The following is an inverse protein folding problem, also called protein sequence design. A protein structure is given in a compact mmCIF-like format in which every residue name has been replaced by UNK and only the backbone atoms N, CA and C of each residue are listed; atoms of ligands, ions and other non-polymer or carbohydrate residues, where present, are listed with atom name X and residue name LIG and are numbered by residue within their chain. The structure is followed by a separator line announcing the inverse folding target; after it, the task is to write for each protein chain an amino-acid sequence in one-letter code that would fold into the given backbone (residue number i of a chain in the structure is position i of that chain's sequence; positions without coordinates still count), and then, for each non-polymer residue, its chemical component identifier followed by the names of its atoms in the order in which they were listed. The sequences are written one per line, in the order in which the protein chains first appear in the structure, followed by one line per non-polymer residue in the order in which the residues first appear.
data_IF_994717942385
#
_entry.id   IF_994717942385
#
_cell.length_a   1.000
_cell.length_b   1.000
_cell.length_c   1.000
_cell.angle_alpha   90.00
_cell.angle_beta   90.00
_cell.angle_gamma   90.00
#
_symmetry.space_group_name_H-M   'P 1'
#
loop_
_entity.id
_entity.type
_entity.pdbx_description
1 polymer ?
#
# COMPACT_ATOMS: atom_id res chain seq x y z
N UNK A 1 42.93 49.38 38.64
CA UNK A 1 42.19 49.66 37.54
C UNK A 1 42.72 47.60 37.28
N UNK A 2 42.25 46.80 37.50
CA UNK A 2 42.37 45.39 37.37
C UNK A 2 41.77 44.59 36.09
N UNK A 3 42.79 44.53 35.04
CA UNK A 3 42.36 43.86 33.73
C UNK A 3 42.13 42.15 33.44
N UNK A 4 40.66 41.89 33.75
CA UNK A 4 40.77 40.39 33.83
C UNK A 4 41.14 39.84 32.45
N UNK A 5 41.96 38.79 32.44
CA UNK A 5 42.88 37.82 31.17
C UNK A 5 41.32 36.94 30.84
N UNK A 6 40.77 36.72 30.12
CA UNK A 6 39.89 35.67 29.37
C UNK A 6 40.63 34.70 28.88
N UNK A 7 41.24 33.20 29.89
CA UNK A 7 41.20 32.07 29.38
C UNK A 7 40.61 31.92 28.22
N UNK A 8 41.43 31.31 26.97
CA UNK A 8 40.15 31.05 26.04
C UNK A 8 40.61 29.51 26.07
N UNK A 9 39.80 28.38 26.77
CA UNK A 9 40.07 26.54 26.28
C UNK A 9 39.99 26.34 24.98
N UNK A 10 41.14 25.68 24.94
CA UNK A 10 41.22 24.63 23.18
C UNK A 10 40.17 23.97 22.77
N UNK A 11 39.56 23.58 22.24
CA UNK A 11 38.50 22.82 21.51
C UNK A 11 39.18 21.29 22.08
N UNK A 12 37.83 20.75 22.77
CA UNK A 12 38.60 19.51 23.12
C UNK A 12 38.07 18.48 21.91
N UNK A 13 39.23 17.99 21.55
CA UNK A 13 39.29 17.02 20.23
C UNK A 13 38.47 15.76 20.99
N UNK A 14 37.26 15.39 20.13
CA UNK A 14 37.20 13.91 20.33
C UNK A 14 37.69 12.67 19.93
N UNK A 15 37.98 11.38 20.69
CA UNK A 15 38.78 10.65 20.34
C UNK A 15 37.79 9.95 19.11
N UNK A 16 38.95 9.71 18.13
CA UNK A 16 38.47 9.00 16.88
C UNK A 16 38.37 7.83 17.25
N UNK A 17 37.57 7.09 17.97
CA UNK A 17 37.55 5.59 17.38
C UNK A 17 37.82 5.10 16.13
N UNK A 18 39.21 4.65 15.81
CA UNK A 18 39.81 3.66 15.03
C UNK A 18 38.91 2.05 15.03
N UNK A 19 37.82 1.82 14.74
CA UNK A 19 37.65 0.47 14.73
C UNK A 19 38.08 -0.55 13.62
N UNK A 20 39.62 -1.06 13.78
CA UNK A 20 39.88 -1.36 12.65
C UNK A 20 39.43 -3.42 12.96
N UNK A 21 38.44 -3.17 12.34
CA UNK A 21 37.20 -4.26 12.05
C UNK A 21 38.25 -5.62 11.36
N UNK A 22 39.35 -6.12 11.72
CA UNK A 22 40.07 -7.29 10.37
C UNK A 22 39.03 -8.41 10.49
N UNK A 23 37.99 -8.45 10.14
CA UNK A 23 37.69 -9.88 9.92
C UNK A 23 37.39 -9.69 8.42
N UNK A 24 38.16 -11.20 8.04
CA UNK A 24 37.69 -11.33 6.62
C UNK A 24 36.40 -11.83 6.21
N UNK A 25 36.04 -10.55 5.53
CA UNK A 25 34.82 -10.92 4.79
C UNK A 25 34.88 -12.12 3.98
N UNK A 26 34.31 -13.22 3.99
CA UNK A 26 33.92 -14.03 3.40
C UNK A 26 33.35 -13.79 1.81
N UNK A 27 33.83 -13.32 0.73
CA UNK A 27 33.00 -12.75 -0.35
C UNK A 27 31.97 -13.27 -0.57
N UNK A 28 30.36 -12.63 -0.77
CA UNK A 28 29.06 -13.64 -0.85
C UNK A 28 28.60 -12.90 -2.30
N UNK A 29 29.58 -13.85 -3.07
CA UNK A 29 28.89 -13.24 -4.93
C UNK A 29 27.29 -12.68 -5.08
N UNK A 30 26.60 -13.44 -4.55
CA UNK A 30 25.11 -12.47 -4.41
C UNK A 30 24.73 -11.32 -4.56
N UNK A 31 25.87 -10.69 -3.03
CA UNK A 31 25.16 -9.51 -2.40
C UNK A 31 25.96 -8.87 -3.39
N UNK A 32 27.00 -8.76 -3.99
CA UNK A 32 27.71 -7.94 -5.14
C UNK A 32 26.49 -7.73 -6.05
N UNK A 33 25.90 -8.83 -6.93
CA UNK A 33 25.04 -8.65 -8.34
C UNK A 33 23.71 -7.77 -7.90
N UNK A 34 23.16 -7.56 -6.46
CA UNK A 34 22.38 -7.16 -5.80
C UNK A 34 22.71 -5.64 -5.23
N UNK A 35 24.11 -5.32 -5.48
CA UNK A 35 24.30 -3.91 -5.09
C UNK A 35 24.68 -3.62 -3.73
N UNK A 36 24.06 -4.89 -3.27
CA UNK A 36 24.38 -4.29 -1.73
C UNK A 36 25.92 -4.49 -0.66
N UNK A 37 26.63 -3.51 -1.30
CA UNK A 37 28.11 -3.58 -0.87
C UNK A 37 28.13 -2.45 0.07
N UNK A 38 28.37 -2.55 1.58
CA UNK A 38 28.46 -2.43 2.75
C UNK A 38 29.46 -1.03 2.96
N UNK A 39 29.64 -0.07 1.74
CA UNK A 39 30.82 0.67 1.75
C UNK A 39 29.87 1.90 1.12
N UNK A 40 29.65 2.78 1.66
CA UNK A 40 29.64 3.93 0.94
C UNK A 40 28.13 4.99 0.37
N UNK A 41 27.55 5.64 1.43
CA UNK A 41 26.59 6.01 0.80
C UNK A 41 26.75 6.74 -0.10
N UNK A 42 27.29 7.25 -1.23
CA UNK A 42 27.93 7.44 -2.35
C UNK A 42 27.27 6.59 -3.99
N UNK A 43 26.99 4.94 -3.16
CA UNK A 43 26.98 4.23 -4.57
C UNK A 43 24.96 4.38 -4.58
N UNK A 44 24.79 4.26 -3.68
CA UNK A 44 23.42 4.65 -3.87
C UNK A 44 22.55 5.22 -4.67
N UNK A 45 23.17 6.21 -4.36
CA UNK A 45 22.81 7.53 -5.98
C UNK A 45 22.46 7.28 -6.98
N UNK A 46 23.65 6.28 -7.28
CA UNK A 46 23.23 5.79 -8.76
C UNK A 46 22.30 4.38 -9.17
N UNK A 47 21.71 3.85 -7.93
CA UNK A 47 20.96 2.92 -8.33
C UNK A 47 19.30 3.38 -9.02
N UNK A 48 18.75 2.64 -10.18
CA UNK A 48 17.63 3.20 -10.58
C UNK A 48 16.87 3.03 -9.65
N UNK A 49 15.71 4.19 -9.33
CA UNK A 49 14.48 4.11 -8.79
C UNK A 49 13.78 2.57 -9.11
N UNK A 50 13.62 2.22 -8.38
CA UNK A 50 12.23 1.21 -8.66
C UNK A 50 10.74 1.53 -7.86
N UNK A 51 10.52 1.78 -9.27
CA UNK A 51 8.83 1.86 -9.23
C UNK A 51 8.28 0.75 -9.40
N UNK A 52 6.53 0.39 -8.45
CA UNK A 52 5.97 -0.92 -8.94
C UNK A 52 5.80 -0.93 -10.52
N UNK A 53 5.64 0.15 -11.22
CA UNK A 53 5.47 -0.13 -12.83
C UNK A 53 6.64 -0.71 -13.23
N UNK A 54 7.76 -0.28 -13.11
CA UNK A 54 9.11 -1.18 -13.06
C UNK A 54 9.07 -2.50 -12.88
N UNK A 55 8.67 -2.72 -11.46
CA UNK A 55 8.81 -4.11 -10.60
C UNK A 55 7.87 -4.93 -11.81
N UNK A 56 6.46 -4.58 -11.66
CA UNK A 56 6.06 -5.52 -12.92
C UNK A 56 6.58 -5.76 -13.91
N UNK A 57 7.19 -4.91 -14.14
CA UNK A 57 7.88 -5.74 -15.50
C UNK A 57 8.90 -6.87 -15.53
N UNK A 58 9.53 -7.38 -14.03
CA UNK A 58 9.97 -8.41 -13.94
C UNK A 58 9.42 -9.58 -13.81
N UNK A 59 9.83 -10.32 -14.41
CA UNK A 59 9.00 -11.90 -14.60
C UNK A 59 8.00 -12.72 -13.19
N UNK A 60 9.54 -12.84 -12.59
CA UNK A 60 9.03 -13.12 -11.10
C UNK A 60 8.33 -12.14 -9.87
N UNK A 61 8.43 -11.20 -10.29
CA UNK A 61 7.33 -10.09 -9.54
C UNK A 61 5.95 -10.46 -9.96
N UNK A 62 6.11 -9.87 -11.09
CA UNK A 62 4.72 -10.51 -11.98
C UNK A 62 4.24 -11.57 -11.76
N UNK A 63 4.58 -12.52 -11.81
CA UNK A 63 4.38 -14.08 -11.54
C UNK A 63 3.93 -13.92 -9.97
N UNK A 64 4.36 -13.76 -8.86
CA UNK A 64 4.22 -14.16 -7.88
C UNK A 64 2.69 -13.15 -7.14
N UNK A 65 2.64 -11.96 -7.66
CA UNK A 65 1.35 -11.05 -7.43
C UNK A 65 0.54 -11.82 -8.35
N UNK A 66 0.55 -11.77 -9.46
CA UNK A 66 -0.43 -12.45 -10.15
C UNK A 66 -1.36 -13.43 -9.70
N UNK A 67 -0.23 -15.13 -8.76
CA UNK A 67 -0.84 -16.09 -8.66
C UNK A 67 -1.62 -15.76 -7.13
N UNK A 68 -0.84 -14.98 -6.85
CA UNK A 68 -1.62 -14.24 -5.12
C UNK A 68 -2.75 -13.51 -5.13
N UNK A 69 -2.93 -13.00 -6.19
CA UNK A 69 -4.26 -12.10 -6.94
C UNK A 69 -5.09 -13.52 -7.43
N UNK A 70 -4.46 -14.04 -8.31
CA UNK A 70 -5.65 -15.26 -8.97
C UNK A 70 -6.32 -16.14 -7.99
N UNK A 71 -5.54 -16.25 -6.79
CA UNK A 71 -6.17 -17.14 -5.75
C UNK A 71 -6.90 -16.66 -4.91
N UNK A 72 -7.07 -15.30 -4.45
CA UNK A 72 -8.03 -14.28 -4.30
C UNK A 72 -9.39 -14.36 -4.70
N UNK A 73 -8.67 -14.09 -6.06
CA UNK A 73 -9.92 -13.71 -6.96
C UNK A 73 -10.99 -15.07 -7.50
N UNK A 74 -10.47 -16.30 -6.82
CA UNK A 74 -10.91 -17.59 -7.17
C UNK A 74 -12.01 -17.95 -5.94
N UNK A 75 -12.15 -17.35 -4.76
CA UNK A 75 -12.24 -17.42 -3.10
C UNK A 75 -13.59 -16.73 -2.97
N UNK A 76 -14.78 -17.15 -3.07
CA UNK A 76 -16.45 -16.54 -2.95
C UNK A 76 -16.16 -15.99 -1.63
N UNK A 77 -17.01 -14.77 -1.54
CA UNK A 77 -16.58 -13.80 -0.32
C UNK A 77 -18.27 -13.88 0.47
N UNK A 78 -18.44 -14.14 1.26
CA UNK A 78 -20.12 -14.61 2.33
C UNK A 78 -20.31 -13.43 2.56
N UNK A 79 -21.28 -12.90 3.19
CA UNK A 79 -21.81 -11.41 4.00
C UNK A 79 -22.82 -12.14 4.98
N UNK A 80 -22.02 -12.03 6.30
CA UNK A 80 -22.38 -12.37 8.02
C UNK A 80 -23.30 -11.06 8.77
N UNK A 81 -23.90 -11.43 8.75
CA UNK A 81 -24.33 -9.94 10.15
C UNK A 81 -24.29 -10.62 11.32
N UNK A 82 -23.90 -9.98 12.40
CA UNK A 82 -23.96 -10.58 13.56
C UNK A 82 -25.20 -9.62 14.45
N UNK A 83 -26.04 -10.65 14.91
CA UNK A 83 -27.44 -10.27 15.47
C UNK A 83 -26.81 -10.09 16.67
N UNK A 84 -27.76 -9.42 17.82
CA UNK A 84 -27.09 -8.92 19.42
C UNK A 84 -27.01 -10.04 20.19
N UNK A 85 -27.10 -11.36 19.97
CA UNK A 85 -27.00 -12.43 20.95
C UNK A 85 -25.58 -12.89 19.79
N UNK A 86 -24.79 -12.14 19.57
CA UNK A 86 -23.53 -12.63 18.81
C UNK A 86 -23.64 -13.51 17.70
N UNK A 87 -24.40 -14.15 17.38
CA UNK A 87 -24.38 -14.78 16.45
C UNK A 87 -24.49 -14.53 14.88
N UNK A 88 -23.41 -15.42 14.41
CA UNK A 88 -23.40 -14.43 12.49
C UNK A 88 -24.20 -15.46 11.86
N UNK A 89 -25.25 -14.67 11.38
CA UNK A 89 -26.52 -15.02 10.19
C UNK A 89 -25.87 -14.91 8.87
N UNK A 90 -25.46 -15.62 8.25
CA UNK A 90 -25.39 -15.27 6.42
C UNK A 90 -26.68 -14.50 5.69
N UNK A 91 -26.41 -13.23 4.95
CA UNK A 91 -27.18 -12.57 4.79
C UNK A 91 -27.06 -12.90 2.92
N UNK A 92 -28.00 -13.31 2.51
CA UNK A 92 -28.03 -13.26 1.06
C UNK A 92 -29.19 -12.49 0.37
N UNK A 93 -29.79 -11.73 0.82
CA UNK A 93 -30.94 -10.84 0.21
C UNK A 93 -30.05 -9.39 0.24
N UNK A 94 -28.67 -9.27 -0.02
CA UNK A 94 -28.74 -7.77 0.00
C UNK A 94 -27.81 -7.47 -1.27
N UNK A 95 -27.42 -6.65 -1.79
CA UNK A 95 -26.58 -6.76 -3.36
C UNK A 95 -25.13 -6.79 -2.89
N UNK A 96 -24.43 -6.71 -1.71
CA UNK A 96 -22.95 -6.73 -1.59
C UNK A 96 -23.03 -8.37 -2.13
N UNK A 97 -23.31 -9.49 -2.03
CA UNK A 97 -22.89 -10.72 -2.30
C UNK A 97 -22.88 -11.02 -3.89
N UNK A 98 -24.22 -10.06 -4.45
CA UNK A 98 -23.66 -9.95 -6.34
C UNK A 98 -22.73 -9.33 -6.40
N UNK A 99 -22.58 -8.05 -6.35
CA UNK A 99 -21.50 -6.90 -6.33
C UNK A 99 -20.18 -7.83 -6.38
N UNK A 100 -20.20 -8.55 -4.83
CA UNK A 100 -18.65 -9.10 -4.92
C UNK A 100 -18.30 -10.56 -5.47
N UNK A 101 -19.53 -11.35 -6.18
CA UNK A 101 -19.40 -12.51 -6.73
C UNK A 101 -19.19 -12.90 -7.88
N UNK A 102 -20.34 -12.28 -8.62
CA UNK A 102 -20.92 -12.36 -9.73
C UNK A 102 -20.62 -10.80 -10.87
N UNK A 103 -21.30 -9.90 -10.66
CA UNK A 103 -20.83 -8.00 -11.11
C UNK A 103 -20.60 -7.25 -10.76
N UNK A 104 -19.69 -6.39 -10.57
CA UNK A 104 -19.39 -5.89 -9.37
C UNK A 104 -19.33 -4.44 -10.18
N UNK A 105 -19.73 -4.29 -11.86
CA UNK A 105 -20.16 -3.05 -12.28
C UNK A 105 -20.93 -3.59 -13.37
N UNK A 106 -21.70 -2.58 -14.27
CA UNK A 106 -22.23 -2.97 -15.56
C UNK A 106 -21.26 -3.26 -16.22
N UNK A 107 -21.15 -4.95 -17.18
CA UNK A 107 -20.29 -5.43 -17.72
C UNK A 107 -18.99 -5.50 -17.22
N UNK A 108 -19.22 -5.41 -15.85
CA UNK A 108 -17.68 -5.87 -15.15
C UNK A 108 -17.57 -7.21 -14.38
N UNK A 109 -17.30 -8.30 -14.57
CA UNK A 109 -17.48 -9.40 -13.78
C UNK A 109 -16.79 -9.03 -12.02
N UNK A 110 -16.91 -9.60 -11.22
CA UNK A 110 -16.90 -9.15 -9.88
C UNK A 110 -15.60 -10.18 -9.44
N UNK A 111 -14.74 -11.18 -10.36
CA UNK A 111 -13.66 -11.98 -10.54
C UNK A 111 -12.38 -10.99 -10.66
N UNK A 112 -12.70 -10.36 -12.00
CA UNK A 112 -11.88 -8.95 -12.49
C UNK A 112 -11.42 -8.21 -11.50
N UNK A 113 -12.53 -7.59 -11.03
CA UNK A 113 -12.25 -7.00 -10.02
C UNK A 113 -11.47 -6.81 -8.44
N UNK A 114 -11.70 -8.18 -7.99
CA UNK A 114 -11.24 -9.06 -7.17
C UNK A 114 -9.72 -9.64 -7.00
N UNK A 115 -9.41 -10.11 -8.61
CA UNK A 115 -7.98 -9.69 -9.63
C UNK A 115 -7.14 -8.69 -9.25
N UNK A 116 -7.75 -7.31 -10.05
CA UNK A 116 -6.89 -6.21 -9.88
C UNK A 116 -7.15 -5.60 -8.52
N UNK A 117 -7.88 -5.53 -7.53
CA UNK A 117 -7.72 -5.38 -6.62
C UNK A 117 -6.45 -6.24 -5.40
N UNK A 118 -6.56 -7.42 -5.14
CA UNK A 118 -5.36 -8.42 -5.51
C UNK A 118 -4.14 -8.05 -5.71
N UNK A 119 -4.14 -7.52 -6.95
CA UNK A 119 -2.97 -7.69 -7.94
C UNK A 119 -2.36 -6.00 -7.28
N UNK A 120 -3.09 -4.92 -7.28
CA UNK A 120 -2.65 -3.76 -6.58
C UNK A 120 -1.99 -3.87 -5.25
N UNK A 121 -3.02 -4.93 -4.37
CA UNK A 121 -2.42 -4.73 -2.82
C UNK A 121 -0.99 -5.18 -2.90
N UNK A 122 -1.02 -6.44 -3.52
CA UNK A 122 0.22 -7.39 -3.45
C UNK A 122 1.55 -6.32 -4.20
N UNK A 123 1.47 -5.93 -5.11
CA UNK A 123 2.78 -4.58 -6.20
C UNK A 123 2.64 -3.60 -4.96
N UNK A 124 1.64 -2.72 -4.84
CA UNK A 124 1.55 -1.76 -4.40
C UNK A 124 1.35 -1.48 -3.27
N UNK A 125 1.10 -2.37 -2.20
CA UNK A 125 0.70 -1.91 -0.48
C UNK A 125 -0.60 -1.52 -0.76
N UNK A 126 -1.19 -0.89 -1.26
CA UNK A 126 -2.57 -0.53 -1.43
C UNK A 126 -3.35 -0.62 -2.93
N UNK A 127 -4.78 -1.23 -2.38
CA UNK A 127 -5.63 -1.08 -3.84
C UNK A 127 -7.53 -0.19 -2.97
N UNK A 128 -7.36 0.50 -4.47
CA UNK A 128 -8.70 1.53 -3.76
C UNK A 128 -9.96 0.68 -4.98
N UNK A 129 -11.39 0.41 -4.41
CA UNK A 129 -12.34 0.87 -5.44
C UNK A 129 -13.13 1.33 -4.76
N UNK A 130 -13.99 2.56 -5.42
CA UNK A 130 -15.49 3.03 -5.31
C UNK A 130 -16.50 2.05 -4.97
N UNK A 131 -16.99 2.14 -4.43
CA UNK A 131 -18.53 1.43 -3.80
C UNK A 131 -19.58 2.26 -2.89
N UNK A 132 -19.77 3.45 -4.14
CA UNK A 132 -21.47 3.99 -3.81
C UNK A 132 -22.53 3.80 -3.35
N UNK A 133 -23.19 4.17 -2.37
CA UNK A 133 -24.66 3.65 -1.78
C UNK A 133 -25.33 4.70 -2.74
N UNK A 134 -26.91 3.88 -2.54
CA UNK A 134 -27.87 4.60 -3.03
C UNK A 134 -28.62 5.47 -1.82
N UNK A 135 -29.60 6.08 -2.13
CA UNK A 135 -31.07 6.72 -0.55
C UNK A 135 -30.82 6.10 -0.22
N UNK A 136 -31.08 4.49 -0.45
CA UNK A 136 -31.51 3.15 1.34
C UNK A 136 -30.33 2.96 1.56
N UNK A 137 -29.05 3.26 1.01
CA UNK A 137 -27.91 2.88 1.91
C UNK A 137 -26.92 1.25 1.22
N UNK A 138 -27.95 0.49 0.05
CA UNK A 138 -27.63 -0.20 -0.83
C UNK A 138 -26.53 0.31 -1.71
N UNK A 139 -25.36 -1.00 -1.75
CA UNK A 139 -24.72 -0.93 -2.53
C UNK A 139 -24.68 -1.12 -4.38
N UNK A 140 -24.57 0.30 -4.60
CA UNK A 140 -24.81 0.33 -6.53
C UNK A 140 -23.96 -0.34 -7.18
N UNK A 141 -22.59 -0.12 -7.22
CA UNK A 141 -21.14 -0.83 -7.68
C UNK A 141 -20.00 -1.02 -7.16
N UNK A 142 -19.49 -1.68 -7.45
CA UNK A 142 -18.05 -1.96 -7.00
C UNK A 142 -16.82 -1.28 -8.33
N UNK A 143 -16.71 0.02 -8.40
CA UNK A 143 -15.37 0.64 -9.55
C UNK A 143 -14.21 0.55 -9.38
N UNK A 144 -13.25 0.14 -9.81
CA UNK A 144 -11.94 0.25 -9.99
C UNK A 144 -11.19 1.76 -9.86
N UNK A 145 -10.54 1.80 -8.65
CA UNK A 145 -9.40 3.42 -8.71
C UNK A 145 -8.49 2.71 -8.78
N UNK A 146 -8.43 3.89 -10.04
CA UNK A 146 -6.28 3.64 -9.92
C UNK A 146 -5.29 4.38 -9.26
N UNK A 147 -4.52 3.54 -8.42
CA UNK A 147 -3.67 4.22 -7.17
C UNK A 147 -3.25 5.64 -7.75
N UNK A 148 -2.43 5.69 -9.09
CA UNK A 148 -2.10 7.04 -9.35
C UNK A 148 -2.57 7.76 -9.29
N UNK A 149 -3.87 7.78 -9.42
CA UNK A 149 -4.93 9.21 -9.52
C UNK A 149 -6.43 9.03 -8.26
N UNK A 150 -5.60 8.59 -7.17
CA UNK A 150 -6.23 8.09 -5.86
C UNK A 150 -5.75 9.00 -5.36
N UNK A 151 -6.18 10.13 -3.93
CA UNK A 151 -4.99 10.91 -2.96
C UNK A 151 -6.06 10.21 -1.75
N UNK A 152 -5.34 10.10 -0.48
CA UNK A 152 -6.30 9.85 0.96
C UNK A 152 -5.60 11.14 1.18
N UNK A 153 -7.31 11.90 1.69
CA UNK A 153 -7.28 12.88 2.42
C UNK A 153 -7.56 12.98 3.51
N UNK A 154 -6.95 13.54 4.82
CA UNK A 154 -7.26 13.47 6.14
C UNK A 154 -7.86 14.92 6.63
N UNK A 155 -9.63 14.94 7.30
CA UNK A 155 -9.69 15.90 7.82
C UNK A 155 -10.23 15.19 8.88
N UNK A 156 -9.29 15.94 9.92
CA UNK A 156 -9.84 15.67 11.99
C UNK A 156 -8.96 13.94 11.34
N UNK A 157 -10.72 13.58 12.31
CA UNK A 157 -10.86 11.62 12.16
C UNK A 157 -11.71 11.47 11.25
N UNK A 158 -11.82 12.02 10.24
CA UNK A 158 -12.64 11.40 9.06
C UNK A 158 -11.47 11.48 7.43
N UNK A 159 -11.98 10.61 7.25
CA UNK A 159 -11.02 9.91 5.66
C UNK A 159 -11.73 10.50 4.60
N UNK A 160 -10.81 11.18 3.77
CA UNK A 160 -11.67 11.36 2.16
C UNK A 160 -10.84 10.98 1.07
N UNK A 161 -11.66 10.30 0.02
CA UNK A 161 -10.65 10.14 -1.07
C UNK A 161 -10.79 11.50 -2.55
N UNK A 162 -9.87 11.66 -2.94
CA UNK A 162 -9.97 12.43 -4.16
C UNK A 162 -9.55 11.22 -5.07
N UNK A 163 -10.20 11.14 -6.31
CA UNK A 163 -9.97 10.11 -7.43
C UNK A 163 -10.58 9.67 -8.66
N UNK A 164 -10.39 9.60 -9.62
CA UNK A 164 -10.68 9.80 -10.88
C UNK A 164 -11.53 8.41 -11.14
N UNK A 165 -12.85 7.95 -11.18
CA UNK A 165 -13.57 7.25 -11.55
C UNK A 165 -13.67 6.36 -12.70
N UNK A 166 -14.46 5.35 -13.35
CA UNK A 166 -14.02 4.74 -14.50
C UNK A 166 -14.78 5.82 -15.51
N UNK A 167 -15.42 6.59 -15.45
CA UNK A 167 -15.86 7.66 -16.88
C UNK A 167 -15.13 8.51 -16.65
N UNK A 168 -13.84 9.11 -16.15
CA UNK A 168 -13.38 9.78 -16.03
C UNK A 168 -12.89 11.07 -15.51
N UNK A 169 -14.33 11.26 -14.33
CA UNK A 169 -14.81 11.84 -13.80
C UNK A 169 -14.06 12.32 -12.14
N UNK A 170 -13.51 13.11 -11.77
CA UNK A 170 -12.76 13.77 -10.46
C UNK A 170 -13.82 13.66 -9.42
N UNK A 171 -13.95 12.59 -8.37
CA UNK A 171 -14.64 12.68 -7.37
C UNK A 171 -14.11 12.39 -6.12
N UNK A 172 -14.55 13.21 -4.83
CA UNK A 172 -14.58 13.06 -3.53
C UNK A 172 -15.45 12.14 -3.11
N UNK A 173 -15.04 11.36 -2.30
CA UNK A 173 -16.13 10.14 -1.33
C UNK A 173 -15.35 10.13 0.16
N UNK A 174 -16.15 9.80 0.58
CA UNK A 174 -16.08 10.11 2.14
C UNK A 174 -15.54 7.76 2.42
N UNK A 175 -14.79 7.47 3.40
CA UNK A 175 -14.43 6.25 3.92
C UNK A 175 -15.47 4.98 3.75
N UNK A 176 -16.28 5.89 4.30
CA UNK A 176 -17.88 4.39 3.92
C UNK A 176 -18.17 3.96 2.71
N UNK A 177 -18.13 4.33 1.49
CA UNK A 177 -18.33 4.52 -0.12
C UNK A 177 -17.27 4.11 -0.62
N UNK A 178 -15.78 3.38 -0.31
CA UNK A 178 -14.10 3.41 -0.58
C UNK A 178 -13.85 2.09 -0.15
N UNK A 179 -14.14 1.09 -0.47
CA UNK A 179 -12.74 -0.21 -0.12
C UNK A 179 -11.73 0.66 -0.35
N UNK A 180 -10.56 0.42 0.44
CA UNK A 180 -9.30 0.56 0.51
C UNK A 180 -8.78 -0.57 1.36
N UNK A 181 -8.04 -1.46 0.86
CA UNK A 181 -7.23 -2.62 1.16
C UNK A 181 -5.68 -1.69 0.96
N UNK A 182 -5.02 -2.43 2.40
CA UNK A 182 -3.99 -1.97 3.12
C UNK A 182 -2.89 -2.51 3.80
N UNK A 183 -1.62 -3.10 3.01
CA UNK A 183 -0.53 -3.56 3.58
C UNK A 183 0.46 -3.05 4.46
N UNK A 184 0.61 -3.77 5.24
CA UNK A 184 2.17 -3.18 5.91
C UNK A 184 1.73 -1.20 6.42
N UNK A 185 0.52 -0.69 7.09
CA UNK A 185 0.71 0.20 6.62
C UNK A 185 1.42 0.89 8.30
N UNK A 186 2.31 1.67 7.96
CA UNK A 186 3.19 2.45 9.34
C UNK A 186 2.01 3.25 10.15
N UNK A 187 1.41 4.20 9.45
CA UNK A 187 1.11 5.26 9.89
C UNK A 187 -0.89 4.74 10.22
N UNK A 188 -0.89 3.49 9.64
CA UNK A 188 -2.49 2.82 9.92
C UNK A 188 -3.36 3.64 8.71
N UNK A 189 -3.24 4.37 7.73
CA UNK A 189 -3.75 5.48 6.92
C UNK A 189 -3.66 4.60 5.03
N UNK A 190 -2.18 4.68 5.14
CA UNK A 190 -1.41 4.27 3.62
C UNK A 190 -0.80 2.75 4.16
N UNK A 191 -0.58 2.04 2.89
CA UNK A 191 0.33 0.72 2.89
C UNK A 191 1.41 0.97 2.16
#
# INVERSE_FOLDING_TARGET
MAGASVRTEPPVTAPQAAAEASGTAVPRPWLQEVGWSSGGASRIRTLPRVSAEVAQRHATVYACCAVIAGDLAKVPLKLFQRSGDGREVRVRDHAAPYLLNVEAAPGVAASVVRFALGYAFTLRGNAFAWAPRDGAGELELIDLVRQSGCSVLRAGRERFYDFEDGAGLRRRAPARAMIHLRYMAEDGWTG
#
